data_IF_370285439980
#
_entry.id   IF_370285439980
#
_cell.length_a   1.000
_cell.length_b   1.000
_cell.length_c   1.000
_cell.angle_alpha   90.00
_cell.angle_beta   90.00
_cell.angle_gamma   90.00
#
_symmetry.space_group_name_H-M   'P 1'
#
loop_
_entity.id
_entity.type
_entity.pdbx_description
1 polymer ?
#
# COMPACT_ATOMS: atom_id res chain seq x y z
N UNK A 1 -38.46 16.99 -21.73
CA UNK A 1 -37.31 16.58 -21.45
C UNK A 1 -36.20 15.96 -21.66
N UNK A 2 -35.55 16.49 -22.59
CA UNK A 2 -34.18 16.76 -23.23
C UNK A 2 -32.44 17.17 -22.03
N UNK A 3 -32.93 18.24 -21.45
CA UNK A 3 -31.94 18.67 -20.54
C UNK A 3 -31.53 18.25 -19.57
N UNK A 4 -32.18 17.33 -18.80
CA UNK A 4 -31.60 16.51 -17.43
C UNK A 4 -31.24 15.27 -17.97
N UNK A 5 -31.47 14.55 -18.77
CA UNK A 5 -31.18 13.38 -19.28
C UNK A 5 -29.65 13.49 -19.65
N UNK A 6 -29.26 15.15 -20.28
CA UNK A 6 -27.63 15.23 -20.84
C UNK A 6 -26.88 15.17 -19.93
N UNK A 7 -27.02 16.14 -19.23
CA UNK A 7 -26.55 16.42 -18.09
C UNK A 7 -26.50 15.36 -16.91
N UNK A 8 -27.02 14.66 -16.68
CA UNK A 8 -26.83 13.39 -16.18
C UNK A 8 -26.14 11.99 -16.70
N UNK A 9 -26.00 12.37 -17.84
CA UNK A 9 -24.95 11.36 -18.19
C UNK A 9 -23.48 11.72 -18.58
N UNK A 10 -23.30 13.35 -18.50
CA UNK A 10 -22.47 13.94 -18.41
C UNK A 10 -21.77 13.82 -17.35
N UNK A 11 -22.43 14.18 -16.17
CA UNK A 11 -22.07 13.78 -14.64
C UNK A 11 -21.32 11.93 -14.57
N UNK A 12 -22.15 11.32 -15.03
CA UNK A 12 -22.00 10.22 -14.61
C UNK A 12 -20.64 9.68 -15.72
N UNK A 13 -20.11 10.33 -16.47
CA UNK A 13 -18.99 10.37 -17.05
C UNK A 13 -17.59 11.10 -16.46
N UNK A 14 -18.27 12.08 -16.02
CA UNK A 14 -16.90 12.79 -14.99
C UNK A 14 -16.71 11.78 -14.07
N UNK A 15 -17.80 11.28 -13.26
CA UNK A 15 -17.64 10.40 -12.10
C UNK A 15 -16.64 8.81 -12.73
N UNK A 16 -17.13 8.20 -13.42
CA UNK A 16 -16.45 7.21 -13.72
C UNK A 16 -15.06 8.10 -13.91
N UNK A 17 -14.63 8.69 -15.03
CA UNK A 17 -12.85 9.42 -14.54
C UNK A 17 -12.29 9.68 -13.78
N UNK A 18 -13.22 10.42 -12.56
CA UNK A 18 -12.56 10.79 -11.27
C UNK A 18 -12.33 8.80 -10.62
N UNK A 19 -12.76 8.30 -10.70
CA UNK A 19 -12.84 7.04 -10.48
C UNK A 19 -11.61 6.11 -10.91
N UNK A 20 -11.61 5.87 -12.11
CA UNK A 20 -10.29 5.37 -12.96
C UNK A 20 -9.37 6.17 -12.65
N UNK A 21 -9.00 7.40 -12.02
CA UNK A 21 -8.00 8.21 -12.07
C UNK A 21 -7.52 7.66 -10.87
N UNK A 22 -9.14 7.72 -9.50
CA UNK A 22 -7.97 7.49 -7.83
C UNK A 22 -7.92 5.88 -8.00
N UNK A 23 -8.42 5.46 -8.89
CA UNK A 23 -7.68 3.64 -8.76
C UNK A 23 -6.51 3.91 -9.42
N UNK A 24 -5.74 4.34 -10.75
CA UNK A 24 -4.73 4.58 -11.31
C UNK A 24 -3.97 4.83 -10.27
N UNK A 25 -4.32 6.20 -9.41
CA UNK A 25 -3.53 6.63 -8.48
C UNK A 25 -2.69 5.26 -7.30
N UNK A 26 -4.12 4.96 -7.26
CA UNK A 26 -3.73 3.21 -6.17
C UNK A 26 -2.87 2.40 -6.35
N UNK A 27 -3.10 2.42 -7.51
CA UNK A 27 -2.28 1.16 -8.24
C UNK A 27 -0.92 1.72 -8.69
N UNK A 28 -0.63 2.41 -8.87
CA UNK A 28 0.32 3.18 -8.92
C UNK A 28 1.63 3.20 -7.80
N UNK A 29 0.40 3.73 -6.32
CA UNK A 29 1.21 3.87 -5.11
C UNK A 29 1.60 2.60 -4.54
N UNK A 30 0.79 1.14 -4.93
CA UNK A 30 0.71 -0.19 -4.63
C UNK A 30 2.12 -0.82 -5.33
N UNK A 31 2.16 -0.45 -6.71
CA UNK A 31 3.17 -0.58 -7.47
C UNK A 31 4.66 -0.07 -6.75
N UNK A 32 4.37 1.11 -6.65
CA UNK A 32 5.58 2.31 -6.06
C UNK A 32 6.27 1.26 -4.28
N UNK A 33 5.24 0.78 -4.05
CA UNK A 33 5.23 0.64 -2.87
C UNK A 33 6.02 -1.15 -2.84
N UNK A 34 5.95 -1.75 -3.70
CA UNK A 34 6.57 -3.13 -3.80
C UNK A 34 7.74 -2.92 -4.15
N UNK A 35 7.73 -2.10 -5.11
CA UNK A 35 9.53 -1.89 -5.77
C UNK A 35 10.22 -1.43 -4.27
N UNK A 36 9.75 -0.34 -3.16
CA UNK A 36 10.83 0.20 -2.67
C UNK A 36 10.61 -1.45 -1.39
N UNK A 37 9.87 -2.12 -1.36
CA UNK A 37 9.91 -3.02 -0.27
C UNK A 37 10.67 -3.74 -0.69
N UNK A 38 10.99 -4.28 -2.24
CA UNK A 38 12.00 -5.27 -2.38
C UNK A 38 13.37 -4.57 -2.96
N UNK A 39 13.69 -3.27 -2.99
CA UNK A 39 14.79 -2.80 -3.14
C UNK A 39 15.86 -2.38 -2.24
N UNK A 40 15.11 -2.40 -0.67
CA UNK A 40 15.63 -2.16 0.17
C UNK A 40 16.53 -3.45 0.98
N UNK A 41 16.01 -4.62 1.00
CA UNK A 41 16.57 -5.80 1.38
C UNK A 41 18.12 -6.09 0.22
N UNK A 42 17.62 -5.60 -0.66
CA UNK A 42 19.24 -5.87 -1.81
C UNK A 42 19.54 -4.90 -1.43
N UNK A 43 20.05 -3.73 -0.99
CA UNK A 43 20.92 -2.57 -1.05
C UNK A 43 21.16 -3.20 0.44
N UNK A 44 20.41 -3.11 1.42
CA UNK A 44 20.96 -3.94 2.97
C UNK A 44 22.19 -4.90 2.70
N UNK A 45 21.95 -6.13 1.71
CA UNK A 45 22.82 -7.01 1.28
C UNK A 45 23.81 -6.80 0.80
N UNK A 46 23.92 -5.51 -0.61
CA UNK A 46 24.91 -5.23 -0.80
C UNK A 46 25.91 -4.37 0.19
N UNK A 47 25.48 -3.72 1.08
CA UNK A 47 26.09 -3.18 1.44
C UNK A 47 27.12 -4.11 2.72
N UNK A 48 25.93 -5.10 3.24
CA UNK A 48 26.67 -5.97 3.94
C UNK A 48 27.70 -7.19 3.63
N UNK A 49 27.56 -7.49 2.25
CA UNK A 49 28.50 -7.88 1.39
C UNK A 49 29.65 -7.32 1.16
N UNK A 50 29.78 -5.51 0.87
CA UNK A 50 30.72 -4.90 0.93
C UNK A 50 31.46 -4.42 2.19
N UNK A 51 30.69 -4.94 3.17
CA UNK A 51 31.16 -4.97 4.41
C UNK A 51 32.26 -5.84 5.07
N UNK A 52 31.33 -7.22 4.76
CA UNK A 52 32.07 -8.29 4.95
C UNK A 52 33.42 -8.62 3.62
N UNK A 53 33.41 -8.71 2.77
CA UNK A 53 34.50 -8.83 1.76
C UNK A 53 35.35 -7.75 1.43
N UNK A 54 35.11 -6.15 1.32
CA UNK A 54 35.87 -5.18 1.17
C UNK A 54 36.65 -4.89 2.17
N UNK A 55 35.91 -4.85 3.64
CA UNK A 55 36.39 -4.21 5.17
C UNK A 55 36.70 -5.53 6.06
N UNK A 56 36.67 -6.21 5.26
CA UNK A 56 37.04 -7.85 6.38
C UNK A 56 36.66 -7.62 7.95
N UNK A 57 35.31 -6.96 7.85
CA UNK A 57 35.02 -6.47 9.42
C UNK A 57 33.45 -7.39 9.45
N UNK A 58 33.62 -8.28 10.43
CA UNK A 58 32.41 -9.02 10.32
C UNK A 58 31.68 -8.65 11.13
N UNK A 59 31.73 -7.96 12.19
CA UNK A 59 30.91 -7.09 13.43
C UNK A 59 30.43 -6.29 12.44
N UNK A 60 31.04 -5.28 11.51
CA UNK A 60 30.21 -3.92 10.84
C UNK A 60 29.23 -4.99 9.88
N UNK A 61 29.60 -6.07 9.08
CA UNK A 61 28.49 -6.70 8.40
C UNK A 61 27.42 -7.13 9.10
N UNK A 62 27.44 -7.78 10.24
CA UNK A 62 26.41 -8.16 11.20
C UNK A 62 25.34 -6.67 11.60
N UNK A 63 26.28 -5.57 12.32
CA UNK A 63 25.15 -4.85 12.24
C UNK A 63 24.46 -4.22 11.48
N UNK A 64 25.27 -4.11 9.84
CA UNK A 64 24.49 -3.46 8.51
C UNK A 64 23.11 -5.02 8.46
N UNK A 65 23.17 -5.90 8.39
CA UNK A 65 22.32 -7.13 8.27
C UNK A 65 21.10 -6.77 9.95
N UNK A 66 21.52 -6.67 10.80
CA UNK A 66 20.42 -6.11 11.76
C UNK A 66 19.72 -5.26 12.14
N UNK A 67 20.48 -4.08 11.20
CA UNK A 67 20.01 -2.83 10.78
C UNK A 67 19.08 -2.64 10.11
N UNK A 68 19.23 -3.20 8.92
CA UNK A 68 18.64 -3.55 7.29
C UNK A 68 17.57 -4.32 8.08
N UNK A 69 17.86 -5.66 8.52
CA UNK A 69 16.64 -5.74 8.69
C UNK A 69 15.43 -5.78 9.24
N UNK A 70 15.81 -4.98 10.11
CA UNK A 70 14.82 -4.22 10.98
C UNK A 70 13.89 -2.70 10.36
N UNK A 71 14.91 -2.19 9.53
CA UNK A 71 14.17 -1.61 8.87
C UNK A 71 13.21 -1.91 8.01
N UNK A 72 13.36 -2.81 7.28
CA UNK A 72 12.83 -3.64 6.06
C UNK A 72 11.68 -4.30 6.92
N UNK A 73 11.65 -5.43 8.14
CA UNK A 73 10.86 -5.44 8.58
C UNK A 73 9.62 -4.04 9.00
N UNK A 74 10.12 -3.42 9.47
CA UNK A 74 8.99 -2.10 9.80
C UNK A 74 8.16 -1.48 8.39
N UNK A 75 8.91 -1.64 7.19
CA UNK A 75 8.45 -1.05 5.78
C UNK A 75 7.41 -2.44 5.76
N UNK A 76 7.91 -3.83 5.63
CA UNK A 76 7.19 -4.62 4.91
C UNK A 76 5.60 -4.80 5.91
N UNK A 77 5.80 -4.42 7.52
CA UNK A 77 4.31 -4.13 8.26
C UNK A 77 3.64 -3.27 7.92
N UNK A 78 4.15 -2.26 7.53
CA UNK A 78 3.43 -0.74 7.00
C UNK A 78 2.73 -0.75 5.79
N UNK A 79 3.36 -1.88 4.70
CA UNK A 79 3.22 -1.99 3.66
C UNK A 79 1.43 -3.21 3.82
N UNK A 80 1.84 -4.14 4.60
CA UNK A 80 1.02 -5.08 4.77
C UNK A 80 -0.19 -4.74 5.56
N UNK A 81 0.06 -3.48 6.17
CA UNK A 81 -0.67 -3.46 7.24
C UNK A 81 -2.26 -1.86 6.18
N UNK A 82 -1.23 -1.55 5.35
CA UNK A 82 -2.13 -0.94 4.10
C UNK A 82 -2.54 -1.21 3.27
N UNK A 83 -2.58 -2.60 3.11
CA UNK A 83 -3.42 -3.70 2.23
C UNK A 83 -4.60 -3.83 2.59
N UNK A 84 -4.97 -4.04 4.01
CA UNK A 84 -6.16 -4.29 4.79
C UNK A 84 -7.41 -3.26 4.83
N UNK A 85 -8.10 -3.59 4.44
CA UNK A 85 -9.19 -2.92 4.48
C UNK A 85 -9.74 -3.01 5.31
N UNK A 86 -10.55 -1.69 6.19
CA UNK A 86 -11.01 -1.47 7.35
C UNK A 86 -11.85 -2.51 7.32
N UNK A 87 -12.08 -3.97 8.34
CA UNK A 87 -12.91 -4.80 8.25
C UNK A 87 -14.34 -3.98 8.66
N UNK A 88 -15.12 -4.00 7.93
CA UNK A 88 -16.46 -3.19 7.95
C UNK A 88 -17.31 -3.49 9.18
N UNK A 89 -16.72 -2.10 9.47
CA UNK A 89 -16.97 -1.24 11.27
C UNK A 89 -18.65 -0.84 10.73
N UNK A 90 -19.00 -0.41 9.77
CA UNK A 90 -20.12 0.45 9.36
C UNK A 90 -21.07 -0.72 9.09
N UNK A 91 -21.31 -2.21 9.33
CA UNK A 91 -22.08 -3.27 9.32
C UNK A 91 -22.61 -3.59 10.57
N UNK A 92 -22.07 -2.96 11.91
CA UNK A 92 -22.52 -2.56 12.70
C UNK A 92 -23.92 -1.74 13.21
N UNK A 93 -24.89 -1.44 12.30
CA UNK A 93 -25.71 -0.51 11.84
C UNK A 93 -27.30 -1.74 11.15
N UNK A 94 -26.57 -2.57 10.75
CA UNK A 94 -27.88 -3.36 9.68
C UNK A 94 -28.33 -4.18 10.46
N UNK A 95 -28.59 -4.15 11.58
CA UNK A 95 -28.74 -4.97 12.46
C UNK A 95 -30.35 -4.64 12.67
N UNK A 96 -31.44 -5.39 11.36
CA UNK A 96 -33.06 -5.07 11.63
C UNK A 96 -33.66 -5.54 13.08
N UNK A 97 -33.71 -5.05 13.66
CA UNK A 97 -34.66 -5.23 14.65
C UNK A 97 -35.54 -5.43 14.41
N UNK A 98 -36.17 -6.38 13.61
CA UNK A 98 -37.40 -6.57 13.25
C UNK A 98 -38.77 -5.64 14.03
N UNK A 99 -38.97 -4.63 12.71
CA UNK A 99 -40.39 -3.68 12.46
C UNK A 99 -41.67 -4.30 13.07
N UNK A 100 -41.89 -5.20 14.09
CA UNK A 100 -43.26 -5.95 14.23
C UNK A 100 -43.68 -4.46 14.18
N UNK A 101 -44.57 -4.26 13.43
CA UNK A 101 -46.23 -3.94 13.30
C UNK A 101 -47.23 -4.40 13.44
#
# INVERSE_FOLDING_TARGET
MGKAKRKAKKDKRANKELAAQAKAEVEARKRRGRIISAAVPVVFLALAAGAYWGLENPSLAGVTLLGGAGIWLLLALGFLGSGIAPRDRDKAGSIDFGNRG
#
